data_IF_519687590939
#
_entry.id   IF_519687590939
#
_cell.length_a   1.000
_cell.length_b   1.000
_cell.length_c   1.000
_cell.angle_alpha   90.00
_cell.angle_beta   90.00
_cell.angle_gamma   90.00
#
_symmetry.space_group_name_H-M   'P 1'
#
loop_
_entity.id
_entity.type
_entity.pdbx_description
1 polymer ?
#
# COMPACT_ATOMS: atom_id res chain seq x y z
N UNK A 1 -6.52 1.39 -18.03
CA UNK A 1 -6.68 3.21 -17.88
C UNK A 1 -8.63 2.57 -17.98
N UNK A 2 -8.94 2.23 -19.15
CA UNK A 2 -10.68 2.34 -19.31
C UNK A 2 -11.03 1.80 -17.87
N UNK A 3 -10.96 0.92 -17.22
CA UNK A 3 -11.15 0.70 -16.07
C UNK A 3 -11.11 1.56 -14.99
N UNK A 4 -10.34 2.40 -15.36
CA UNK A 4 -9.69 3.33 -13.82
C UNK A 4 -11.07 4.65 -13.87
N UNK A 5 -10.91 4.61 -15.36
CA UNK A 5 -12.60 5.54 -16.22
C UNK A 5 -13.64 5.25 -15.48
N UNK A 6 -13.90 4.19 -15.20
CA UNK A 6 -15.64 3.79 -14.81
C UNK A 6 -15.37 3.86 -12.99
N UNK A 7 -14.19 4.06 -12.56
CA UNK A 7 -14.40 4.23 -11.04
C UNK A 7 -13.91 5.83 -10.95
N UNK A 8 -13.11 6.46 -11.39
CA UNK A 8 -12.64 8.30 -11.28
C UNK A 8 -11.92 8.26 -12.01
N UNK A 9 -12.86 9.32 -13.38
CA UNK A 9 -12.52 9.44 -14.36
C UNK A 9 -11.66 10.95 -14.05
N UNK A 10 -11.57 11.84 -13.32
CA UNK A 10 -10.67 12.93 -13.18
C UNK A 10 -9.56 12.20 -12.55
N UNK A 11 -9.33 11.91 -11.97
CA UNK A 11 -7.90 10.43 -11.49
C UNK A 11 -7.41 9.42 -13.10
N UNK A 12 -8.14 9.20 -13.44
CA UNK A 12 -7.53 8.15 -14.80
C UNK A 12 -7.37 9.74 -15.84
N UNK A 13 -8.14 10.83 -16.19
CA UNK A 13 -7.03 12.00 -16.62
C UNK A 13 -5.94 12.01 -16.40
N UNK A 14 -6.02 12.59 -14.75
CA UNK A 14 -4.67 13.17 -14.58
C UNK A 14 -3.38 11.81 -14.49
N UNK A 15 -3.83 10.82 -14.17
CA UNK A 15 -2.49 9.88 -14.11
C UNK A 15 -2.48 10.20 -15.60
N UNK A 16 -3.20 9.82 -16.94
CA UNK A 16 -2.39 9.71 -18.22
C UNK A 16 -2.34 11.39 -18.20
N UNK A 17 -2.33 12.18 -18.24
CA UNK A 17 -1.44 13.02 -18.52
C UNK A 17 0.13 13.16 -17.37
N UNK A 18 0.24 12.96 -16.63
CA UNK A 18 0.96 12.27 -15.78
C UNK A 18 1.66 11.31 -16.38
N UNK A 19 1.67 10.34 -17.09
CA UNK A 19 2.12 9.29 -17.84
C UNK A 19 2.77 9.79 -19.20
N UNK A 20 2.87 10.73 -19.78
CA UNK A 20 2.44 11.27 -21.16
C UNK A 20 4.21 12.07 -21.27
N UNK A 21 4.40 12.10 -19.97
CA UNK A 21 5.95 12.72 -19.56
C UNK A 21 7.14 11.41 -19.53
N UNK A 22 7.09 10.21 -19.51
CA UNK A 22 7.72 9.20 -19.75
C UNK A 22 7.38 8.15 -20.61
N UNK A 23 8.75 7.47 -21.16
CA UNK A 23 8.92 6.44 -21.80
C UNK A 23 8.35 5.10 -21.04
N UNK A 24 7.33 4.95 -21.16
CA UNK A 24 6.76 3.48 -20.11
C UNK A 24 7.45 2.05 -20.57
N UNK A 25 8.03 2.28 -21.82
CA UNK A 25 8.78 1.47 -22.58
C UNK A 25 10.26 0.63 -21.80
N UNK A 26 10.68 1.96 -21.12
CA UNK A 26 12.04 2.17 -20.00
C UNK A 26 12.32 2.13 -18.78
N UNK A 27 10.97 2.66 -18.36
CA UNK A 27 11.18 3.70 -17.25
C UNK A 27 9.96 3.16 -15.84
N UNK A 28 10.59 2.64 -14.93
CA UNK A 28 9.02 2.35 -13.86
C UNK A 28 8.69 3.48 -13.26
N UNK A 29 7.49 4.22 -13.20
CA UNK A 29 6.94 5.11 -13.21
C UNK A 29 5.97 4.94 -11.50
N UNK A 30 6.02 5.99 -10.56
CA UNK A 30 5.46 5.22 -9.51
C UNK A 30 4.25 6.39 -9.74
N UNK A 31 3.03 5.56 -9.79
CA UNK A 31 1.62 5.77 -9.94
C UNK A 31 1.14 5.75 -8.15
N UNK A 32 0.85 7.20 -7.63
CA UNK A 32 0.03 7.10 -6.54
C UNK A 32 -1.38 7.21 -6.49
N UNK A 33 -1.86 6.26 -5.89
CA UNK A 33 -3.56 5.86 -5.58
C UNK A 33 -4.27 6.77 -3.99
N UNK A 34 -4.70 7.67 -3.63
CA UNK A 34 -5.11 8.68 -2.42
C UNK A 34 -6.55 7.97 -2.66
N UNK A 35 -6.26 6.68 -2.09
CA UNK A 35 -7.70 5.49 -1.53
C UNK A 35 -7.85 6.33 -0.36
N UNK A 36 -9.40 6.49 0.10
CA UNK A 36 -10.01 6.41 1.17
C UNK A 36 -11.29 5.83 1.37
N UNK A 37 -10.94 5.24 2.36
CA UNK A 37 -12.19 3.94 2.27
C UNK A 37 -12.95 3.77 3.59
N UNK A 38 -14.36 4.33 3.51
CA UNK A 38 -15.25 4.29 4.75
C UNK A 38 -16.50 3.42 4.96
N UNK A 39 -16.04 2.30 4.06
CA UNK A 39 -17.11 0.84 4.63
C UNK A 39 -16.55 -0.03 3.94
N UNK A 40 -16.95 -1.34 4.12
CA UNK A 40 -16.39 -2.30 3.64
C UNK A 40 -16.69 -2.74 2.44
N UNK A 41 -17.62 -2.39 1.56
CA UNK A 41 -18.27 -2.18 0.56
C UNK A 41 -17.03 -1.86 -0.81
N UNK A 42 -16.64 -0.51 -0.02
CA UNK A 42 -15.94 0.38 -0.84
C UNK A 42 -14.35 -0.37 -0.46
N UNK A 43 -13.83 -1.41 0.51
CA UNK A 43 -12.72 -2.10 0.37
C UNK A 43 -13.07 -2.99 -0.38
N UNK A 44 -14.34 -3.71 -0.81
CA UNK A 44 -14.13 -5.00 -1.88
C UNK A 44 -13.66 -4.75 -3.21
N UNK A 45 -14.56 -3.28 -3.62
CA UNK A 45 -14.80 -2.41 -4.73
C UNK A 45 -12.92 -2.21 -4.75
N UNK A 46 -12.05 -1.34 -4.07
CA UNK A 46 -10.94 -1.18 -3.86
C UNK A 46 -10.06 -2.57 -4.56
N UNK A 47 -10.30 -3.21 -3.74
CA UNK A 47 -9.42 -4.75 -3.83
C UNK A 47 -10.46 -5.52 -5.10
N UNK A 48 -11.51 -5.05 -6.12
CA UNK A 48 -11.25 -5.39 -7.06
C UNK A 48 -10.39 -4.57 -8.28
N UNK A 49 -10.79 -2.97 -7.69
CA UNK A 49 -9.69 -2.45 -8.84
C UNK A 49 -8.60 -2.76 -8.73
N UNK A 50 -7.79 -3.41 -7.93
CA UNK A 50 -6.41 -3.50 -7.53
C UNK A 50 -6.20 -4.52 -8.14
N UNK A 51 -6.85 -5.72 -8.28
CA UNK A 51 -7.00 -6.72 -8.72
C UNK A 51 -6.81 -7.17 -10.46
N UNK A 52 -7.61 -5.87 -10.76
CA UNK A 52 -7.97 -5.59 -12.01
C UNK A 52 -6.33 -4.99 -12.90
N UNK A 53 -5.76 -3.79 -12.12
CA UNK A 53 -4.57 -3.33 -12.19
C UNK A 53 -3.05 -4.11 -12.54
N UNK A 54 -3.64 -5.05 -11.73
CA UNK A 54 -2.39 -5.84 -11.54
C UNK A 54 -2.06 -6.59 -13.46
N UNK A 55 -3.69 -7.11 -13.69
CA UNK A 55 -3.69 -7.93 -15.09
C UNK A 55 -3.48 -6.62 -16.21
N UNK A 56 -3.20 -5.07 -15.98
CA UNK A 56 -3.06 -4.36 -17.07
C UNK A 56 -1.66 -3.60 -17.00
N UNK A 57 -1.32 -3.94 -16.26
CA UNK A 57 -0.17 -3.09 -15.56
C UNK A 57 1.21 -4.21 -15.23
N UNK A 58 2.66 -4.24 -15.84
CA UNK A 58 3.58 -4.46 -15.15
C UNK A 58 4.28 -4.17 -13.90
N UNK A 59 3.44 -4.04 -12.79
CA UNK A 59 3.94 -3.77 -11.25
C UNK A 59 4.77 -5.01 -10.96
N UNK A 60 5.70 -3.64 -10.54
CA UNK A 60 6.86 -3.73 -10.07
C UNK A 60 7.44 -4.27 -8.71
N UNK A 61 6.35 -3.17 -7.64
CA UNK A 61 6.51 -2.95 -6.73
C UNK A 61 5.11 -2.57 -6.25
N UNK A 62 4.93 -2.73 -4.68
CA UNK A 62 3.87 -1.78 -4.54
C UNK A 62 4.80 -1.23 -2.78
N UNK A 63 4.06 0.04 -2.40
CA UNK A 63 3.54 0.58 -1.47
C UNK A 63 2.37 1.13 -0.65
N UNK A 64 2.09 0.57 0.87
CA UNK A 64 1.22 0.89 1.28
C UNK A 64 1.29 1.94 2.76
N UNK A 65 1.13 2.90 2.88
CA UNK A 65 0.99 4.01 4.30
C UNK A 65 -0.30 3.44 4.90
N UNK A 66 -0.11 3.14 5.86
CA UNK A 66 -1.14 2.78 7.01
C UNK A 66 -0.43 2.86 8.90
N UNK A 67 -1.01 2.93 9.09
CA UNK A 67 -1.04 3.08 11.09
C UNK A 67 -1.01 1.53 11.52
N UNK A 68 -0.21 1.46 12.21
CA UNK A 68 0.17 -0.03 13.11
C UNK A 68 0.23 0.38 14.35
N UNK A 69 -0.86 -0.81 15.21
CA UNK A 69 -1.04 -0.80 16.52
C UNK A 69 0.22 -1.59 17.15
N UNK A 70 0.98 -0.91 17.32
CA UNK A 70 1.93 -2.03 18.15
C UNK A 70 1.37 -2.58 19.31
N UNK A 71 0.85 -4.25 19.36
CA UNK A 71 0.21 -4.75 20.70
C UNK A 71 1.45 -4.59 21.83
N UNK A 72 1.76 -4.03 22.22
CA UNK A 72 2.04 -3.42 23.86
C UNK A 72 1.45 -4.90 24.64
N UNK A 73 1.67 -5.93 24.82
CA UNK A 73 1.39 -6.38 26.24
C UNK A 73 1.31 -5.54 27.70
N UNK A 74 -0.16 -5.67 27.69
CA UNK A 74 -0.28 -4.92 29.32
C UNK A 74 -0.85 -3.44 29.15
N UNK A 75 -1.31 -2.66 28.18
CA UNK A 75 -1.85 -1.47 28.67
C UNK A 75 -3.39 -1.59 28.25
N UNK A 76 -4.59 -1.26 29.63
CA UNK A 76 -6.14 -0.85 29.37
C UNK A 76 -5.98 -0.25 28.16
N UNK A 77 -6.85 -0.77 27.04
CA UNK A 77 -8.01 -0.37 25.83
C UNK A 77 -8.41 1.18 25.38
N UNK A 78 -7.53 1.78 26.34
CA UNK A 78 -8.49 3.43 26.27
C UNK A 78 -7.51 4.51 25.17
N UNK A 79 -6.04 4.45 24.91
CA UNK A 79 -5.62 5.44 23.99
C UNK A 79 -4.40 4.76 23.32
N UNK A 80 -4.52 3.53 22.66
CA UNK A 80 -3.28 2.88 21.32
C UNK A 80 -3.07 3.76 20.23
N UNK A 81 -2.49 4.81 20.30
CA UNK A 81 -1.98 5.46 18.79
C UNK A 81 -1.45 4.61 18.21
N UNK A 82 -1.88 4.31 16.66
CA UNK A 82 -1.16 3.50 16.20
C UNK A 82 0.22 4.30 15.27
N UNK A 83 1.40 3.55 14.85
CA UNK A 83 2.37 4.35 14.59
C UNK A 83 2.12 4.23 13.09
N UNK A 84 2.52 5.18 12.51
CA UNK A 84 2.23 5.15 10.87
C UNK A 84 3.81 4.46 10.20
N UNK A 85 3.17 3.86 9.60
CA UNK A 85 4.32 2.62 8.68
C UNK A 85 3.96 2.87 7.15
N UNK A 86 4.58 2.53 6.58
CA UNK A 86 5.23 2.46 4.80
C UNK A 86 5.98 0.51 5.35
N UNK A 87 4.74 -0.49 4.81
CA UNK A 87 4.53 -1.33 3.93
C UNK A 87 5.32 -1.40 2.71
N UNK A 88 6.02 -2.44 1.94
CA UNK A 88 6.63 -2.38 0.54
C UNK A 88 6.55 -4.07 0.47
N UNK A 89 5.88 -4.15 -0.60
CA UNK A 89 6.42 -5.58 -1.13
C UNK A 89 7.06 -5.46 -2.80
N UNK A 90 7.78 -6.16 -3.50
CA UNK A 90 8.19 -6.69 -4.37
C UNK A 90 7.94 -8.10 -5.26
N UNK A 91 7.68 -8.34 -6.76
CA UNK A 91 7.26 -9.13 -7.53
C UNK A 91 8.16 -10.38 -6.96
N UNK A 92 9.55 -9.92 -6.25
CA UNK A 92 10.41 -11.09 -5.89
C UNK A 92 9.79 -11.53 -4.27
N UNK A 93 8.91 -11.20 -4.06
CA UNK A 93 8.40 -11.08 -2.79
C UNK A 93 8.95 -10.93 -1.47
N UNK A 94 9.60 -9.86 -1.69
CA UNK A 94 11.07 -9.08 -0.61
C UNK A 94 9.80 -8.20 -0.11
N UNK A 95 9.31 -8.35 1.65
CA UNK A 95 8.54 -7.62 2.13
C UNK A 95 9.61 -6.82 2.99
N UNK A 96 9.49 -5.41 3.08
CA UNK A 96 10.04 -4.66 3.52
C UNK A 96 8.78 -3.63 4.44
N UNK A 97 9.06 -3.44 5.91
CA UNK A 97 8.06 -2.60 6.93
C UNK A 97 9.21 -1.55 7.89
N UNK A 98 8.80 -0.30 7.52
CA UNK A 98 8.94 0.92 7.90
C UNK A 98 7.84 1.50 8.89
N UNK A 99 8.38 1.22 10.52
CA UNK A 99 7.61 2.23 11.41
C UNK A 99 8.17 3.52 11.92
N UNK A 100 7.65 4.70 12.07
CA UNK A 100 8.01 5.48 13.07
C UNK A 100 7.09 6.00 14.16
N UNK A 101 7.85 5.56 15.15
CA UNK A 101 7.58 6.27 16.40
C UNK A 101 7.43 7.34 16.70
N UNK A 102 6.17 7.96 16.61
CA UNK A 102 5.70 9.07 17.07
C UNK A 102 6.24 9.76 18.22
N UNK A 103 6.58 9.00 19.56
CA UNK A 103 6.82 9.31 20.45
C UNK A 103 8.42 9.36 20.90
N UNK A 104 9.05 8.39 20.50
CA UNK A 104 10.27 8.66 20.69
C UNK A 104 10.85 9.40 19.13
N UNK A 105 10.43 9.93 18.36
CA UNK A 105 11.19 10.24 16.95
C UNK A 105 11.68 9.65 16.08
N UNK A 106 11.58 8.67 15.99
CA UNK A 106 12.83 7.61 15.79
C UNK A 106 11.60 6.42 14.89
N UNK A 107 12.97 5.81 14.18
CA UNK A 107 12.61 4.42 13.05
C UNK A 107 12.62 3.00 14.35
N UNK A 108 11.06 2.58 14.80
CA UNK A 108 10.99 1.50 15.38
C UNK A 108 11.77 0.27 14.95
N UNK A 109 12.27 -0.41 15.82
CA UNK A 109 13.00 -1.48 15.92
C UNK A 109 11.84 -2.66 15.26
N UNK A 110 10.80 -2.68 15.36
CA UNK A 110 9.75 -3.47 14.05
C UNK A 110 10.17 -3.11 12.63
N UNK A 111 10.84 -1.91 12.21
CA UNK A 111 11.22 -1.84 11.01
C UNK A 111 12.15 -2.60 10.43
N UNK A 112 12.07 -3.07 9.37
CA UNK A 112 13.06 -4.26 8.51
C UNK A 112 12.55 -5.02 7.31
N UNK A 113 13.29 -5.80 6.93
CA UNK A 113 13.28 -7.12 5.89
C UNK A 113 12.13 -8.12 6.69
N UNK A 114 10.89 -8.91 6.30
CA UNK A 114 10.34 -9.62 6.89
C UNK A 114 10.09 -10.84 5.75
N UNK A 115 9.87 -11.77 6.05
CA UNK A 115 9.48 -13.27 5.79
C UNK A 115 8.18 -13.03 4.52
N UNK A 116 8.04 -13.19 3.32
CA UNK A 116 6.62 -13.09 2.53
C UNK A 116 5.70 -13.75 3.66
N UNK A 117 6.03 -15.19 4.67
CA UNK A 117 4.45 -15.74 4.98
C UNK A 117 5.17 -15.51 6.81
N UNK A 118 5.41 -14.31 6.95
CA UNK A 118 5.43 -13.56 8.44
C UNK A 118 3.54 -13.04 8.57
N UNK A 119 3.46 -13.61 9.84
CA UNK A 119 2.21 -13.19 9.70
C UNK A 119 1.58 -11.34 10.40
N UNK A 120 2.92 -10.85 10.99
CA UNK A 120 3.41 -9.83 11.16
C UNK A 120 2.94 -8.69 10.19
N UNK A 121 2.52 -9.04 9.15
CA UNK A 121 2.81 -8.46 7.85
C UNK A 121 1.73 -8.84 6.57
N UNK A 122 1.11 -9.53 7.23
CA UNK A 122 -0.21 -10.49 6.46
C UNK A 122 -0.99 -9.44 6.06
N UNK A 123 -1.57 -8.91 7.05
CA UNK A 123 -2.39 -8.12 6.81
C UNK A 123 -2.71 -6.81 5.72
N UNK A 124 -1.04 -6.49 5.90
CA UNK A 124 -0.36 -5.45 5.11
C UNK A 124 -0.44 -5.56 3.31
N UNK A 125 -0.10 -7.01 3.08
CA UNK A 125 -0.02 -7.57 1.78
C UNK A 125 -1.13 -7.21 0.81
N UNK A 126 -1.19 -7.21 -0.14
CA UNK A 126 -2.36 -7.05 -0.87
C UNK A 126 -1.81 -8.14 -2.50
N UNK A 127 -2.74 -8.55 -2.54
CA UNK A 127 -3.24 -9.76 -3.95
C UNK A 127 -2.36 -9.44 -4.89
N UNK A 128 -1.30 -8.91 -5.10
CA UNK A 128 -0.43 -8.80 -6.67
C UNK A 128 0.39 -9.30 -6.51
N UNK A 129 1.26 -9.65 -5.88
CA UNK A 129 2.74 -10.92 -5.70
C UNK A 129 2.44 -12.45 -5.44
N UNK A 130 0.81 -12.16 -4.75
CA UNK A 130 0.25 -14.06 -4.26
C UNK A 130 0.12 -14.63 -5.39
#
# INVERSE_FOLDING_TARGET
>A
MEKLKEWDEELNQTIGEYLENFDLSKEVVPISFPLNVNSEDELDDIMSFLLDLQKTSDLKAYSVVTEITLEMEDEDEEDVWGNPAVFSEDREGNCFLTVFDWEANEIDDLSGAFEKDNLDIENLRLPFFK
#
